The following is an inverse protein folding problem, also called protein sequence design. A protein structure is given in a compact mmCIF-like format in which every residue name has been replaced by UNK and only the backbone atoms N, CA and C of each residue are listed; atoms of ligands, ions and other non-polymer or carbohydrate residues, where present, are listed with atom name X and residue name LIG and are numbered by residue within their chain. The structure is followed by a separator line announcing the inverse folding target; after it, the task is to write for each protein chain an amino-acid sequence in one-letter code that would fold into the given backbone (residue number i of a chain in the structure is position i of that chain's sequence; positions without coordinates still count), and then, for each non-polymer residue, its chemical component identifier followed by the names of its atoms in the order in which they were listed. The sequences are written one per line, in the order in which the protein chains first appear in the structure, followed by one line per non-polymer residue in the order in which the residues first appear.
data_IF_112317929021
#
_entry.id   IF_112317929021
#
_cell.length_a   1.000
_cell.length_b   1.000
_cell.length_c   1.000
_cell.angle_alpha   90.00
_cell.angle_beta   90.00
_cell.angle_gamma   90.00
#
_symmetry.space_group_name_H-M   'P 1'
#
loop_
_entity.id
_entity.type
_entity.pdbx_description
1 polymer ?
#
# COMPACT_ATOMS: atom_id res chain seq x y z
N UNK A 1 -11.86 -16.51 -16.84
CA UNK A 1 -12.80 -16.09 -15.51
C UNK A 1 -14.39 -15.59 -16.27
N UNK A 2 -15.02 -16.39 -16.23
CA UNK A 2 -16.39 -15.76 -16.54
C UNK A 2 -17.30 -14.90 -16.13
N UNK A 3 -18.00 -13.93 -16.81
CA UNK A 3 -18.69 -12.88 -15.59
C UNK A 3 -19.02 -12.97 -14.31
N UNK A 4 -19.85 -14.08 -13.81
CA UNK A 4 -20.68 -14.79 -13.23
C UNK A 4 -19.25 -14.75 -11.51
N UNK A 5 -18.34 -15.04 -12.28
CA UNK A 5 -17.12 -15.52 -11.22
C UNK A 5 -16.40 -14.31 -10.86
N UNK A 6 -16.38 -13.19 -11.96
CA UNK A 6 -16.06 -11.70 -12.14
C UNK A 6 -16.88 -11.04 -10.72
N UNK A 7 -18.29 -11.47 -11.27
CA UNK A 7 -19.17 -10.51 -10.27
C UNK A 7 -19.37 -10.84 -8.76
N UNK A 8 -18.89 -12.26 -8.44
CA UNK A 8 -18.81 -13.14 -7.18
C UNK A 8 -17.45 -12.25 -6.46
N UNK A 9 -16.58 -12.51 -7.56
CA UNK A 9 -15.15 -11.27 -6.87
C UNK A 9 -15.12 -9.81 -6.50
N UNK A 10 -15.99 -9.07 -7.80
CA UNK A 10 -16.26 -7.91 -7.24
C UNK A 10 -17.16 -7.61 -6.04
N UNK A 11 -18.10 -8.31 -5.42
CA UNK A 11 -18.58 -8.60 -4.62
C UNK A 11 -17.70 -8.51 -3.23
N UNK A 12 -16.70 -9.86 -3.55
CA UNK A 12 -15.91 -9.51 -2.21
C UNK A 12 -15.31 -8.40 -2.05
N UNK A 13 -14.18 -8.26 -3.33
CA UNK A 13 -13.78 -6.63 -3.74
C UNK A 13 -14.37 -5.60 -2.84
N UNK A 14 -15.84 -4.83 -2.66
CA UNK A 14 -16.75 -4.15 -2.55
C UNK A 14 -16.96 -4.50 -1.27
N UNK A 15 -17.00 -5.45 -0.75
CA UNK A 15 -17.10 -5.79 1.14
C UNK A 15 -15.76 -5.38 1.78
N UNK A 16 -14.35 -6.10 0.93
CA UNK A 16 -13.13 -5.29 1.26
C UNK A 16 -13.13 -3.88 1.30
N UNK A 17 -13.16 -2.96 0.78
CA UNK A 17 -12.90 -1.86 0.34
C UNK A 17 -14.02 -1.06 1.16
N UNK A 18 -15.09 -1.22 1.44
CA UNK A 18 -16.45 -0.49 2.23
C UNK A 18 -15.99 -0.87 3.43
N UNK A 19 -15.37 -1.95 4.37
CA UNK A 19 -14.96 -1.95 5.66
C UNK A 19 -13.79 -1.33 5.42
N UNK A 20 -12.70 -1.49 4.68
CA UNK A 20 -11.53 -0.15 4.59
C UNK A 20 -11.87 1.43 5.45
N UNK A 21 -12.27 1.60 4.26
CA UNK A 21 -12.91 2.96 3.79
C UNK A 21 -13.86 3.41 4.78
N UNK A 22 -14.50 2.76 5.13
CA UNK A 22 -15.53 3.14 6.12
C UNK A 22 -15.19 3.55 7.93
N UNK A 23 -13.77 2.33 7.63
CA UNK A 23 -12.72 3.02 9.50
C UNK A 23 -11.65 4.02 9.53
N UNK A 24 -11.66 4.32 8.30
CA UNK A 24 -10.50 5.79 7.90
C UNK A 24 -11.03 6.95 7.89
N UNK A 25 -12.15 7.72 7.73
CA UNK A 25 -12.79 8.69 7.83
C UNK A 25 -12.32 9.52 6.46
N UNK A 26 -12.18 11.03 5.97
CA UNK A 26 -12.04 11.90 5.69
C UNK A 26 -10.77 12.77 5.99
N UNK A 27 -9.86 12.29 5.16
CA UNK A 27 -8.06 12.51 4.96
C UNK A 27 -8.10 14.49 4.48
N UNK A 28 -7.59 14.72 5.98
CA UNK A 28 -7.37 16.46 5.82
C UNK A 28 -6.13 16.75 5.99
N UNK A 29 -5.38 17.42 5.10
CA UNK A 29 -4.25 17.50 4.67
C UNK A 29 -3.98 19.17 4.80
N UNK A 30 -2.91 20.21 5.37
CA UNK A 30 -2.49 21.50 4.76
C UNK A 30 -2.07 21.44 4.10
N UNK A 31 -0.91 20.49 3.69
CA UNK A 31 0.02 20.36 2.56
C UNK A 31 -0.47 19.94 1.57
N UNK A 32 -1.14 18.51 1.51
CA UNK A 32 -1.37 17.87 0.01
C UNK A 32 -3.47 17.80 0.01
N UNK A 33 -3.88 18.37 -1.08
CA UNK A 33 -5.50 18.18 -1.00
C UNK A 33 -5.46 16.27 -1.55
N UNK A 34 -5.29 15.30 -0.47
CA UNK A 34 -5.28 14.52 0.03
C UNK A 34 -6.49 13.20 -0.40
N UNK A 35 -7.90 14.08 -0.19
CA UNK A 35 -8.94 13.54 -1.20
C UNK A 35 -9.30 13.41 -2.39
N UNK A 36 -8.72 15.08 -2.99
CA UNK A 36 -9.31 15.08 -4.46
C UNK A 36 -8.19 14.18 -5.07
N UNK A 37 -6.42 13.96 -4.50
CA UNK A 37 -5.36 13.23 -5.28
C UNK A 37 -5.92 11.96 -5.16
N UNK A 38 -6.27 11.30 -4.17
CA UNK A 38 -6.47 9.86 -3.74
C UNK A 38 -8.07 9.65 -5.25
N UNK A 39 -8.53 10.80 -5.27
CA UNK A 39 -10.07 10.91 -6.47
C UNK A 39 -9.33 10.56 -7.93
N UNK A 40 -8.18 11.24 -8.15
CA UNK A 40 -7.78 11.31 -9.30
C UNK A 40 -6.52 9.88 -9.42
N UNK A 41 -6.53 9.81 -8.41
CA UNK A 41 -5.64 8.25 -8.77
C UNK A 41 -6.10 7.14 -9.26
N UNK A 42 -7.32 6.80 -8.41
CA UNK A 42 -8.83 6.41 -8.90
C UNK A 42 -8.75 6.65 -10.51
N UNK A 43 -9.42 7.32 -10.60
CA UNK A 43 -9.52 7.18 -12.21
C UNK A 43 -8.51 7.24 -13.38
N UNK A 44 -6.96 7.64 -13.27
CA UNK A 44 -5.65 6.69 -13.46
C UNK A 44 -5.55 5.67 -13.47
N UNK A 45 -5.82 5.23 -12.60
CA UNK A 45 -5.75 3.69 -12.39
C UNK A 45 -6.52 3.10 -13.21
N UNK A 46 -7.76 3.30 -12.89
CA UNK A 46 -9.50 2.44 -14.17
C UNK A 46 -8.60 2.89 -15.96
N UNK A 47 -7.25 3.58 -16.02
CA UNK A 47 -7.21 4.28 -17.03
C UNK A 47 -5.53 3.01 -17.44
N UNK A 48 -4.87 3.42 -16.92
CA UNK A 48 -3.42 2.62 -16.61
C UNK A 48 -3.14 1.48 -16.47
N UNK A 49 -4.21 0.55 -15.26
CA UNK A 49 -3.67 -0.90 -14.70
C UNK A 49 -3.55 -1.71 -16.19
N UNK A 50 -4.79 -2.14 -16.66
CA UNK A 50 -4.61 -2.85 -17.48
C UNK A 50 -3.63 -3.21 -18.05
N UNK A 51 -3.01 -2.56 -18.66
CA UNK A 51 -1.91 -2.62 -19.83
C UNK A 51 -0.74 -2.87 -18.86
N UNK A 52 -0.47 -1.95 -17.75
CA UNK A 52 1.03 -2.32 -17.04
C UNK A 52 0.64 -3.85 -16.61
N UNK A 53 -0.27 -4.27 -16.15
CA UNK A 53 -0.66 -5.63 -15.34
C UNK A 53 -0.35 -6.34 -16.72
N UNK A 54 -0.36 -6.37 -17.97
CA UNK A 54 -0.84 -7.04 -18.97
C UNK A 54 0.90 -7.35 -19.61
N UNK A 55 1.52 -6.17 -19.30
CA UNK A 55 3.30 -5.93 -19.56
C UNK A 55 3.79 -6.77 -18.61
N UNK A 56 3.95 -6.71 -17.04
CA UNK A 56 3.96 -7.50 -16.48
C UNK A 56 3.82 -9.16 -16.51
N UNK A 57 2.41 -9.59 -16.89
CA UNK A 57 2.21 -10.58 -17.41
C UNK A 57 2.61 -11.14 -18.65
N UNK A 58 3.60 -10.40 -19.51
CA UNK A 58 4.23 -11.40 -20.41
C UNK A 58 5.77 -11.36 -19.56
N UNK A 59 6.49 -11.44 -18.56
CA UNK A 59 7.33 -11.66 -18.21
C UNK A 59 7.78 -12.35 -16.67
N UNK A 60 6.18 -12.56 -15.97
CA UNK A 60 5.89 -13.57 -14.97
C UNK A 60 4.40 -14.13 -14.78
N UNK A 61 4.23 -14.54 -13.60
CA UNK A 61 2.43 -15.18 -13.43
C UNK A 61 2.17 -14.36 -12.09
N UNK A 62 1.01 -13.97 -12.26
CA UNK A 62 0.16 -13.64 -10.63
C UNK A 62 0.90 -14.60 -9.58
N UNK A 63 0.93 -15.54 -9.74
CA UNK A 63 0.97 -17.16 -8.42
C UNK A 63 2.94 -16.85 -8.06
N UNK A 64 3.78 -16.62 -9.06
CA UNK A 64 5.00 -16.60 -8.95
C UNK A 64 5.20 -15.32 -8.29
N UNK A 65 4.84 -14.29 -8.64
CA UNK A 65 4.76 -13.05 -7.96
C UNK A 65 4.32 -13.00 -6.33
N UNK A 66 3.28 -13.96 -6.08
CA UNK A 66 2.23 -13.89 -4.90
C UNK A 66 3.81 -14.95 -3.86
N UNK A 67 3.91 -16.07 -4.48
CA UNK A 67 4.89 -16.79 -3.98
C UNK A 67 6.25 -16.09 -3.33
N UNK A 68 6.84 -15.72 -4.61
CA UNK A 68 8.07 -15.32 -4.37
C UNK A 68 8.29 -13.80 -3.30
N UNK A 69 7.32 -12.75 -2.90
CA UNK A 69 7.10 -12.03 -2.34
C UNK A 69 6.85 -11.83 -1.20
N UNK A 70 6.99 -13.61 -0.25
CA UNK A 70 6.40 -14.16 0.66
C UNK A 70 7.75 -13.96 2.27
N UNK A 71 8.84 -13.09 1.36
CA UNK A 71 10.56 -12.74 2.54
C UNK A 71 10.26 -11.06 2.94
N UNK A 72 11.23 -11.35 3.63
CA UNK A 72 10.93 -9.55 4.23
C UNK A 72 11.51 -8.63 3.58
N UNK A 73 10.99 -7.57 4.03
CA UNK A 73 11.22 -6.04 3.13
C UNK A 73 10.80 -6.36 1.28
N UNK A 74 9.89 -7.55 0.66
CA UNK A 74 9.38 -7.48 -0.19
C UNK A 74 8.50 -6.08 -0.56
N UNK A 75 8.86 -6.07 -2.19
CA UNK A 75 7.79 -4.68 -2.99
C UNK A 75 6.30 -5.05 -3.16
N UNK A 76 6.31 -5.95 -3.02
CA UNK A 76 4.61 -6.61 -3.24
C UNK A 76 4.66 -6.94 -2.09
N UNK A 77 3.79 -6.83 -1.29
CA UNK A 77 3.08 -6.92 0.11
C UNK A 77 1.74 -6.41 -0.18
N UNK A 78 1.12 -7.03 1.52
CA UNK A 78 -0.64 -6.46 1.34
C UNK A 78 -1.22 -5.04 1.03
N UNK A 79 -1.01 -4.28 1.35
CA UNK A 79 -1.20 -2.93 0.72
C UNK A 79 -1.06 -3.32 -0.81
N UNK A 80 0.17 -3.04 -1.31
CA UNK A 80 0.46 -3.09 -2.78
C UNK A 80 -0.59 -4.26 -3.13
N UNK A 81 -1.03 -5.44 -2.76
CA UNK A 81 -2.15 -6.29 -3.78
C UNK A 81 -3.58 -6.26 -3.41
N UNK A 82 -3.90 -4.90 -2.31
CA UNK A 82 -5.03 -4.57 -2.36
C UNK A 82 -5.54 -3.02 -2.84
N UNK A 83 -4.15 -2.63 -3.29
CA UNK A 83 -4.57 -1.59 -4.60
C UNK A 83 -4.90 -1.81 -5.55
N UNK A 84 -4.98 -3.65 -6.15
CA UNK A 84 -5.06 -3.91 -7.23
C UNK A 84 -7.08 -3.22 -7.28
N UNK A 85 -7.42 -3.68 -6.61
CA UNK A 85 -9.54 -4.00 -6.40
C UNK A 85 -9.55 -2.50 -6.06
N UNK A 86 -8.76 -1.89 -4.61
CA UNK A 86 -8.95 -0.28 -4.14
C UNK A 86 -8.75 0.70 -4.98
N UNK A 87 -7.92 1.10 -6.06
CA UNK A 87 -7.95 1.99 -6.89
C UNK A 87 -8.19 1.77 -8.20
N UNK A 88 -8.34 0.88 -9.05
CA UNK A 88 -8.96 0.03 -10.19
C UNK A 88 -10.65 0.48 -10.24
N UNK A 89 -11.14 -0.34 -9.08
CA UNK A 89 -12.74 -0.70 -8.92
C UNK A 89 -13.62 0.63 -8.60
N UNK A 90 -13.09 1.35 -7.70
CA UNK A 90 -13.11 2.14 -7.11
C UNK A 90 -13.30 3.25 -8.05
N UNK A 91 -12.06 3.68 -8.92
CA UNK A 91 -11.96 4.68 -10.27
C UNK A 91 -12.79 4.22 -10.95
N UNK A 92 -13.49 2.86 -11.24
CA UNK A 92 -14.57 2.05 -12.26
C UNK A 92 -15.92 2.65 -11.95
N UNK A 93 -16.18 2.64 -10.36
CA UNK A 93 -17.42 2.93 -9.87
C UNK A 93 -17.32 4.48 -9.90
N UNK A 94 -16.55 5.26 -9.88
CA UNK A 94 -16.78 6.65 -10.53
C UNK A 94 -16.98 6.87 -11.83
N UNK A 95 -16.44 6.30 -12.79
CA UNK A 95 -16.54 6.38 -13.87
C UNK A 95 -18.38 5.56 -14.85
N UNK A 96 -18.62 4.82 -13.94
CA UNK A 96 -19.66 4.66 -13.93
C UNK A 96 -21.10 5.79 -13.80
N UNK A 97 -20.98 6.13 -12.23
CA UNK A 97 -21.37 6.81 -11.60
C UNK A 97 -21.43 8.45 -12.34
N UNK A 98 -20.51 8.82 -13.17
CA UNK A 98 -20.66 10.22 -13.78
C UNK A 98 -21.51 9.85 -15.13
N UNK A 99 -21.36 8.21 -15.61
CA UNK A 99 -21.96 8.37 -16.64
C UNK A 99 -23.79 7.80 -16.20
N UNK A 100 -24.16 8.22 -15.52
CA UNK A 100 -25.63 8.13 -14.99
C UNK A 100 -25.82 6.51 -14.11
N UNK A 101 -24.63 6.05 -13.67
CA UNK A 101 -24.53 5.00 -13.00
C UNK A 101 -25.25 3.69 -13.59
N UNK A 102 -25.02 3.89 -14.57
CA UNK A 102 -25.37 2.33 -15.41
C UNK A 102 -24.10 1.54 -16.01
N UNK A 103 -24.23 0.39 -15.06
CA UNK A 103 -22.93 -0.18 -15.71
C UNK A 103 -22.68 -0.80 -17.09
N UNK A 104 -23.80 -0.91 -18.11
CA UNK A 104 -23.73 -0.55 -19.39
C UNK A 104 -23.04 0.27 -20.08
N UNK A 105 -22.52 1.63 -19.53
CA UNK A 105 -22.04 2.38 -20.30
C UNK A 105 -20.77 2.36 -20.65
N UNK A 106 -20.24 1.27 -19.71
CA UNK A 106 -18.83 0.72 -20.18
C UNK A 106 -19.10 -0.29 -21.26
N UNK A 107 -17.56 0.09 -22.09
CA UNK A 107 -17.32 -0.29 -23.17
C UNK A 107 -17.34 -2.39 -23.05
N UNK A 108 -17.24 -3.06 -24.03
CA UNK A 108 -16.92 -4.38 -23.78
C UNK A 108 -15.58 -4.72 -23.48
N UNK A 109 -15.08 -3.91 -24.18
CA UNK A 109 -13.41 -3.62 -24.15
C UNK A 109 -13.10 -3.45 -22.51
N UNK A 110 -13.49 -2.54 -22.12
CA UNK A 110 -13.25 -1.83 -20.81
C UNK A 110 -13.75 -3.14 -19.57
N UNK A 111 -14.50 -4.23 -19.97
CA UNK A 111 -15.21 -5.19 -19.52
C UNK A 111 -13.96 -6.15 -19.47
N UNK A 112 -13.92 -6.29 -20.26
CA UNK A 112 -12.61 -7.44 -20.66
C UNK A 112 -11.50 -7.17 -19.93
N UNK A 113 -11.01 -6.22 -20.69
CA UNK A 113 -10.06 -5.63 -19.10
C UNK A 113 -10.27 -5.02 -17.32
N UNK A 114 -11.00 -5.21 -17.24
CA UNK A 114 -11.67 -5.28 -15.46
C UNK A 114 -12.15 -6.49 -15.52
N UNK A 115 -11.73 -7.71 -16.51
CA UNK A 115 -12.13 -9.25 -16.18
C UNK A 115 -10.58 -9.93 -15.91
N UNK A 116 -9.73 -9.45 -16.67
CA UNK A 116 -8.19 -9.35 -16.53
C UNK A 116 -7.85 -8.96 -15.31
N UNK A 117 -7.81 -7.47 -14.80
CA UNK A 117 -7.46 -7.17 -13.50
C UNK A 117 -7.48 -7.89 -12.38
N UNK A 118 -9.12 -8.57 -12.24
CA UNK A 118 -9.70 -8.66 -11.06
C UNK A 118 -8.92 -11.01 -11.28
N UNK A 119 -8.95 -11.14 -12.37
CA UNK A 119 -8.24 -12.59 -12.33
C UNK A 119 -6.61 -12.47 -11.95
N UNK A 120 -6.18 -11.48 -12.78
CA UNK A 120 -5.36 -11.24 -11.93
C UNK A 120 -4.47 -10.65 -10.01
N UNK A 121 -5.47 -9.90 -9.91
CA UNK A 121 -5.85 -9.65 -8.24
C UNK A 121 -5.62 -11.13 -7.60
N UNK A 122 -6.71 -12.00 -7.93
CA UNK A 122 -7.48 -12.64 -7.53
C UNK A 122 -5.56 -13.59 -7.38
N UNK A 123 -5.46 -14.51 -8.38
CA UNK A 123 -4.32 -15.48 -8.15
C UNK A 123 -3.51 -14.80 -7.72
N UNK A 124 -2.55 -13.20 -7.83
CA UNK A 124 -1.43 -12.91 -6.58
C UNK A 124 -2.25 -12.80 -5.76
N UNK A 125 -3.05 -12.84 -4.90
CA UNK A 125 -3.58 -12.60 -3.49
C UNK A 125 -3.77 -14.11 -3.01
N UNK A 126 -4.09 -15.48 -3.80
CA UNK A 126 -4.48 -16.44 -3.34
C UNK A 126 -2.98 -16.98 -3.33
N UNK A 127 -1.87 -16.63 -3.90
CA UNK A 127 -0.41 -17.20 -3.43
C UNK A 127 0.14 -16.84 -2.93
N UNK A 128 -0.17 -15.23 -2.21
CA UNK A 128 0.58 -14.76 -1.35
C UNK A 128 0.04 -14.64 -0.26
N UNK A 129 -1.00 -14.81 0.12
CA UNK A 129 -1.60 -14.88 1.76
C UNK A 129 -2.12 -16.59 1.78
N UNK A 130 -1.74 -17.02 3.12
CA UNK A 130 -2.35 -18.48 3.56
C UNK A 130 -3.11 -18.68 2.81
N UNK A 131 -3.33 -20.27 2.92
CA UNK A 131 -4.94 -20.99 2.45
C UNK A 131 -5.67 -19.84 1.77
N UNK A 132 -4.95 -19.74 0.63
CA UNK A 132 -5.68 -18.90 -0.24
C UNK A 132 -6.43 -18.01 -0.28
N UNK A 133 -6.92 -17.50 0.54
CA UNK A 133 -6.86 -15.82 1.24
C UNK A 133 -7.18 -14.91 0.16
N UNK A 134 -7.54 -13.83 0.20
CA UNK A 134 -7.62 -12.78 -0.65
C UNK A 134 -7.30 -11.80 -0.35
N UNK A 135 -7.11 -11.27 1.14
CA UNK A 135 -6.26 -10.36 2.01
C UNK A 135 -6.71 -10.44 3.49
N UNK A 136 -5.88 -9.48 4.02
CA UNK A 136 -5.67 -9.42 5.58
C UNK A 136 -7.20 -9.42 5.66
N UNK A 137 -8.03 -8.95 5.54
CA UNK A 137 -9.32 -9.30 6.14
C UNK A 137 -9.98 -10.35 6.47
N UNK A 138 -9.38 -11.38 5.25
CA UNK A 138 -9.82 -12.82 4.83
C UNK A 138 -9.26 -13.43 5.87
N UNK A 139 -7.88 -13.35 6.37
CA UNK A 139 -6.67 -14.48 6.84
C UNK A 139 -6.84 -13.91 8.55
N UNK A 140 -8.17 -13.68 9.31
CA UNK A 140 -8.62 -12.76 10.15
C UNK A 140 -7.71 -11.64 11.03
N UNK A 141 -7.69 -11.12 10.24
CA UNK A 141 -6.36 -9.78 10.19
C UNK A 141 -5.55 -10.06 10.77
N UNK A 142 -4.84 -11.19 10.08
CA UNK A 142 -3.72 -11.59 10.65
C UNK A 142 -2.74 -11.23 8.97
N UNK A 143 -1.47 -10.40 9.20
CA UNK A 143 -0.88 -10.33 7.81
C UNK A 143 0.18 -11.28 7.75
N UNK A 144 0.54 -12.30 7.85
CA UNK A 144 1.21 -13.99 7.79
C UNK A 144 2.08 -13.83 6.09
N UNK A 145 2.39 -13.26 6.07
CA UNK A 145 3.32 -13.38 4.47
C UNK A 145 5.07 -13.71 4.72
N UNK A 146 5.13 -13.09 5.59
CA UNK A 146 6.76 -14.02 5.48
C UNK A 146 6.86 -15.68 5.76
N UNK A 147 8.13 -15.80 4.93
CA UNK A 147 8.40 -17.66 5.07
C UNK A 147 8.86 -17.94 6.30
N UNK A 148 8.15 -18.93 6.77
CA UNK A 148 8.94 -19.48 8.20
C UNK A 148 10.55 -19.74 8.47
N UNK A 149 10.94 -20.00 7.39
CA UNK A 149 12.49 -19.87 6.86
C UNK A 149 13.09 -18.52 7.72
N UNK A 150 12.40 -17.37 7.20
CA UNK A 150 12.63 -16.23 7.73
C UNK A 150 12.24 -15.69 8.97
N UNK A 151 11.63 -16.26 9.46
CA UNK A 151 10.66 -15.78 10.80
C UNK A 151 11.93 -16.66 11.84
N UNK A 152 11.84 -18.28 11.76
CA UNK A 152 12.84 -18.80 12.27
C UNK A 152 14.59 -18.48 11.98
N UNK A 153 15.10 -17.70 11.06
CA UNK A 153 15.95 -17.19 10.82
C UNK A 153 16.08 -15.76 11.60
N UNK A 154 15.15 -15.07 11.80
CA UNK A 154 15.30 -13.61 12.15
C UNK A 154 15.25 -14.06 13.84
N UNK A 155 14.56 -15.13 14.21
CA UNK A 155 14.40 -15.04 16.20
C UNK A 155 15.50 -15.13 16.83
N UNK A 156 17.11 -15.58 15.65
CA UNK A 156 18.04 -15.54 15.96
C UNK A 156 19.02 -14.74 15.91
N UNK A 157 18.36 -13.43 15.22
CA UNK A 157 18.52 -11.89 15.00
C UNK A 157 18.45 -11.18 16.18
N UNK A 158 17.28 -11.74 17.07
CA UNK A 158 16.47 -10.77 18.13
C UNK A 158 17.53 -10.73 19.13
N UNK A 159 18.29 -9.41 19.72
CA UNK A 159 18.55 -8.86 20.97
C UNK A 159 17.93 -8.56 21.84
N UNK A 160 17.47 -8.52 23.52
CA UNK A 160 17.27 -8.46 24.28
C UNK A 160 17.94 -6.73 24.40
N UNK A 161 16.88 -6.52 24.70
CA UNK A 161 17.01 -4.38 24.69
C UNK A 161 16.62 -4.15 26.33
N UNK A 162 16.91 -2.64 27.09
CA UNK A 162 16.37 -2.10 27.89
C UNK A 162 15.16 -1.34 27.59
N UNK A 163 14.92 -0.72 28.15
CA UNK A 163 13.38 0.05 27.93
C UNK A 163 13.96 1.55 27.50
N UNK A 164 15.42 1.73 27.71
CA UNK A 164 15.73 2.97 26.72
C UNK A 164 15.88 2.89 25.20
N UNK A 165 16.87 1.99 25.12
CA UNK A 165 16.88 1.12 23.97
C UNK A 165 15.63 0.97 23.11
N UNK A 166 14.24 0.80 23.77
CA UNK A 166 13.43 0.36 23.10
C UNK A 166 12.43 1.67 22.78
N UNK A 167 12.45 2.87 23.66
CA UNK A 167 12.13 4.24 23.21
C UNK A 167 13.05 4.78 22.05
N UNK A 168 14.75 4.64 22.00
CA UNK A 168 15.52 5.10 21.08
C UNK A 168 15.42 4.50 19.63
N UNK A 169 14.55 3.12 19.40
CA UNK A 169 14.30 2.24 18.30
C UNK A 169 12.94 3.15 18.06
N UNK A 170 12.21 2.86 18.63
CA UNK A 170 10.62 3.33 18.02
C UNK A 170 10.70 5.07 17.71
N UNK A 171 11.36 5.40 18.41
CA UNK A 171 11.82 7.14 18.15
C UNK A 171 12.13 7.20 16.59
N UNK A 172 13.20 6.23 16.22
CA UNK A 172 14.09 6.00 15.21
C UNK A 172 13.26 5.85 13.74
N UNK A 173 12.54 5.04 14.26
CA UNK A 173 11.46 4.51 13.20
C UNK A 173 10.10 5.28 12.98
N UNK A 174 9.73 5.60 13.97
CA UNK A 174 8.79 6.93 13.86
C UNK A 174 8.81 8.36 13.05
N UNK A 175 10.43 8.38 13.29
CA UNK A 175 11.18 9.69 12.62
C UNK A 175 11.09 9.54 11.03
N UNK A 176 11.51 7.89 10.80
CA UNK A 176 11.49 7.38 9.30
C UNK A 176 10.24 7.26 8.49
N UNK A 177 9.34 6.61 9.41
CA UNK A 177 7.87 6.86 9.06
C UNK A 177 7.42 8.47 8.83
N UNK A 178 7.67 9.19 9.69
CA UNK A 178 7.74 10.70 9.18
C UNK A 178 8.24 11.43 7.70
N UNK A 179 8.98 10.77 7.44
CA UNK A 179 9.77 11.40 6.14
C UNK A 179 9.56 10.30 5.13
N UNK A 180 8.87 9.43 4.98
CA UNK A 180 8.52 7.90 4.43
C UNK A 180 7.09 8.61 3.57
N UNK A 181 6.00 8.89 4.57
CA UNK A 181 5.00 9.69 4.47
C UNK A 181 5.00 10.51 3.77
N UNK A 182 5.55 11.86 4.28
CA UNK A 182 5.95 13.20 3.38
C UNK A 182 6.47 12.83 2.06
N UNK A 183 7.69 11.93 1.93
CA UNK A 183 7.79 11.81 0.57
C UNK A 183 7.21 11.18 -0.36
N UNK A 184 6.03 10.19 -0.03
CA UNK A 184 4.94 9.40 -0.77
C UNK A 184 3.83 10.50 -0.62
N UNK A 185 4.15 12.07 -0.79
CA UNK A 185 2.91 12.62 -0.67
C UNK A 185 1.92 12.87 0.45
N UNK A 186 2.31 12.27 1.21
CA UNK A 186 0.64 11.61 2.63
C UNK A 186 0.51 10.32 2.22
N UNK A 187 1.11 9.73 1.52
CA UNK A 187 0.53 8.18 1.54
C UNK A 187 1.53 7.18 2.51
N UNK A 188 0.88 6.01 2.85
CA UNK A 188 1.69 5.37 3.75
C UNK A 188 2.35 3.90 3.05
N UNK A 189 2.38 4.43 1.57
CA UNK A 189 2.73 2.82 0.42
C UNK A 189 4.16 2.61 1.05
N UNK A 190 4.98 3.01 1.40
CA UNK A 190 6.36 3.04 1.82
C UNK A 190 6.69 1.71 3.20
N UNK A 191 5.20 1.38 4.22
CA UNK A 191 5.19 1.23 5.37
C UNK A 191 4.41 0.11 5.15
N UNK A 192 5.18 -1.55 5.68
CA UNK A 192 4.38 -2.56 5.70
C UNK A 192 4.23 -2.96 6.93
N UNK A 193 3.72 -3.31 7.69
CA UNK A 193 3.34 -4.31 8.83
C UNK A 193 2.99 -5.50 8.63
N UNK A 194 3.96 -6.87 9.50
CA UNK A 194 3.42 -8.10 9.33
C UNK A 194 3.94 -8.64 10.67
N UNK A 195 2.68 -9.74 11.06
CA UNK A 195 2.28 -10.49 11.92
C UNK A 195 0.71 -10.95 12.43
N UNK A 196 0.69 -11.07 13.64
CA UNK A 196 1.53 -11.22 14.44
C UNK A 196 2.32 -12.99 14.31
N UNK A 197 3.80 -12.94 14.13
CA UNK A 197 4.13 -14.29 13.92
C UNK A 197 4.60 -14.75 15.26
N UNK A 198 3.41 -15.97 15.84
CA UNK A 198 4.40 -16.85 17.17
C UNK A 198 5.25 -17.26 17.44
N UNK A 199 6.00 -16.90 18.91
CA UNK A 199 7.22 -17.28 19.38
C UNK A 199 6.89 -18.47 20.36
N UNK A 200 5.76 -18.14 21.14
CA UNK A 200 5.44 -19.05 22.59
C UNK A 200 4.53 -18.38 22.66
N UNK A 201 3.63 -19.04 24.01
CA UNK A 201 1.81 -18.41 24.72
C UNK A 201 2.14 -16.64 24.45
N UNK A 202 3.04 -16.23 25.20
CA UNK A 202 2.51 -14.81 25.29
C UNK A 202 3.25 -14.12 24.53
N UNK A 203 4.30 -14.54 23.48
CA UNK A 203 5.60 -13.69 22.60
C UNK A 203 5.05 -13.82 21.01
N UNK A 204 5.19 -12.63 20.45
CA UNK A 204 4.88 -12.65 19.00
C UNK A 204 6.00 -11.73 18.81
N UNK A 205 6.11 -11.97 16.96
CA UNK A 205 7.26 -10.85 16.35
C UNK A 205 6.05 -10.35 15.47
N UNK A 206 6.97 -9.10 15.54
CA UNK A 206 5.80 -7.91 14.47
C UNK A 206 6.90 -7.40 13.73
N UNK A 207 7.04 -7.57 12.46
CA UNK A 207 7.87 -6.51 11.31
C UNK A 207 6.95 -5.50 10.95
N UNK A 208 8.05 -3.92 10.79
CA UNK A 208 7.79 -2.94 10.78
C UNK A 208 8.79 -2.34 9.46
N UNK A 209 8.02 -2.72 8.21
CA UNK A 209 9.22 -2.20 7.59
C UNK A 209 8.90 -1.08 6.15
N UNK A 210 10.46 -0.56 6.41
CA UNK A 210 9.79 0.98 5.19
C UNK A 210 10.93 0.75 4.12
N UNK A 211 10.39 1.13 3.11
CA UNK A 211 11.07 0.85 1.69
C UNK A 211 11.00 1.91 0.93
N UNK A 212 12.02 2.00 -0.13
CA UNK A 212 12.29 2.77 -0.79
C UNK A 212 12.66 4.67 -0.24
N UNK A 213 13.65 4.22 1.43
CA UNK A 213 14.49 5.19 1.60
C UNK A 213 15.51 5.84 0.22
N UNK A 214 15.28 7.05 0.24
CA UNK A 214 16.49 7.55 -0.79
C UNK A 214 17.77 7.53 0.05
N UNK A 215 18.58 6.30 -0.52
CA UNK A 215 20.39 6.13 -0.43
C UNK A 215 21.45 6.94 -0.91
N UNK A 216 20.92 8.06 -1.88
CA UNK A 216 21.84 8.54 -2.87
C UNK A 216 22.08 7.70 -4.21
N UNK A 217 20.75 6.79 -3.90
CA UNK A 217 20.74 5.84 -5.36
C UNK A 217 19.70 6.81 -6.34
N UNK A 218 18.96 5.85 -7.03
CA UNK A 218 18.32 6.45 -8.39
C UNK A 218 16.45 6.70 -6.96
N UNK A 219 16.28 7.64 -7.01
CA UNK A 219 15.11 8.27 -6.26
C UNK A 219 13.73 7.22 -6.56
N UNK A 220 12.90 7.45 -5.86
CA UNK A 220 11.93 6.14 -6.30
C UNK A 220 10.88 7.54 -6.26
N UNK A 221 10.68 8.49 -6.65
CA UNK A 221 10.21 9.52 -6.86
C UNK A 221 10.72 10.77 -7.21
N UNK A 222 10.82 11.47 -8.28
CA UNK A 222 11.59 12.72 -9.05
C UNK A 222 11.82 13.74 -7.67
N UNK A 223 11.15 13.63 -6.80
CA UNK A 223 11.17 14.77 -5.56
C UNK A 223 12.01 14.07 -4.70
N UNK A 224 12.48 12.87 -4.68
CA UNK A 224 12.81 11.48 -3.31
C UNK A 224 14.23 12.56 -3.05
N UNK A 225 15.00 12.39 -4.14
CA UNK A 225 16.62 13.16 -3.86
C UNK A 225 16.39 14.26 -3.08
N UNK A 226 17.22 14.26 -1.97
CA UNK A 226 17.61 15.10 -1.50
C UNK A 226 18.65 15.15 -0.73
N UNK A 227 19.78 16.52 -0.21
CA UNK A 227 21.01 16.24 0.14
C UNK A 227 21.14 15.61 1.35
N UNK A 228 20.82 14.62 1.62
CA UNK A 228 20.79 13.61 2.97
C UNK A 228 20.35 12.52 2.39
N UNK A 229 21.11 11.48 3.16
CA UNK A 229 21.08 10.06 2.04
C UNK A 229 21.18 8.98 3.48
N UNK A 230 19.66 8.13 3.17
CA UNK A 230 19.81 7.04 4.73
C UNK A 230 20.56 6.40 4.38
N UNK A 231 21.19 5.86 4.97
CA UNK A 231 22.71 4.65 5.23
C UNK A 231 22.12 3.58 4.41
N UNK A 232 20.99 3.10 4.18
CA UNK A 232 19.98 1.84 3.84
C UNK A 232 18.78 2.65 2.64
N UNK A 233 18.52 2.04 1.64
CA UNK A 233 17.50 2.28 1.27
C UNK A 233 15.78 1.79 1.92
N UNK A 234 16.30 0.52 2.51
CA UNK A 234 14.87 -0.46 3.27
C UNK A 234 15.52 -0.49 4.46
N UNK A 235 14.73 -0.83 5.68
CA UNK A 235 14.72 -1.11 6.73
C UNK A 235 13.62 -2.15 7.36
N UNK A 236 13.58 -3.15 7.99
CA UNK A 236 12.72 -3.75 8.83
C UNK A 236 12.71 -3.26 10.44
N UNK A 237 12.25 -3.12 11.18
CA UNK A 237 11.99 -3.01 12.78
C UNK A 237 11.26 -4.00 13.21
N UNK A 238 12.33 -5.24 13.87
CA UNK A 238 11.48 -6.50 13.74
C UNK A 238 11.47 -6.00 15.57
N UNK A 239 10.17 -6.60 16.38
CA UNK A 239 9.76 -6.14 17.43
C UNK A 239 9.48 -7.58 17.88
N UNK A 240 10.17 -8.16 19.37
CA UNK A 240 9.41 -9.15 19.56
C UNK A 240 9.04 -8.98 20.81
N UNK A 241 7.27 -9.18 21.40
CA UNK A 241 6.47 -8.07 22.05
C UNK A 241 5.81 -9.41 22.69
N UNK A 242 5.42 -8.88 24.20
CA UNK A 242 5.42 -9.65 25.14
C UNK A 242 3.54 -9.41 25.28
N UNK A 243 2.55 -9.94 25.46
CA UNK A 243 1.20 -10.11 26.57
C UNK A 243 0.45 -8.84 25.24
N UNK A 244 0.65 -8.66 23.92
CA UNK A 244 -0.42 -8.09 23.44
C UNK A 244 -1.08 -8.70 22.35
N UNK A 245 -2.21 -7.76 22.25
CA UNK A 245 -3.26 -8.07 21.01
C UNK A 245 -2.62 -7.51 19.62
N UNK A 246 -2.59 -7.95 18.51
CA UNK A 246 -2.18 -7.36 17.47
C UNK A 246 -3.14 -7.93 16.03
N UNK A 247 -3.67 -7.04 15.59
CA UNK A 247 -4.56 -7.05 14.43
C UNK A 247 -3.88 -5.91 13.48
N UNK A 248 -4.11 -6.79 11.92
CA UNK A 248 -3.45 -5.89 11.06
C UNK A 248 -5.00 -5.39 9.93
N UNK A 249 -4.37 -4.40 8.89
CA UNK A 249 -5.79 -4.12 8.74
C UNK A 249 -5.49 -4.47 6.19
N UNK A 250 -5.94 -4.10 5.60
CA UNK A 250 -5.58 -5.00 4.47
C UNK A 250 -4.57 -3.60 3.59
N UNK A 251 -4.34 -2.37 4.46
CA UNK A 251 -3.83 -1.69 4.36
C UNK A 251 -2.17 -1.44 5.22
N UNK A 252 -1.94 -2.73 5.78
CA UNK A 252 -0.85 -3.56 6.40
C UNK A 252 -0.29 -2.53 7.53
N UNK A 253 -1.52 -1.94 8.20
CA UNK A 253 -1.17 -1.41 9.80
C UNK A 253 -1.81 -2.32 10.64
N UNK A 254 -0.49 -2.08 11.48
CA UNK A 254 -1.14 -2.60 12.96
C UNK A 254 -1.65 -1.59 13.55
N UNK A 255 -2.82 -2.40 14.21
CA UNK A 255 -3.36 -2.21 15.34
C UNK A 255 -3.31 -2.99 16.49
N UNK A 256 -2.63 -2.43 17.86
CA UNK A 256 -2.39 -3.03 19.00
C UNK A 256 -3.34 -2.96 19.99
N UNK A 257 -3.23 -4.08 21.24
CA UNK A 257 -3.79 -3.48 22.51
C UNK A 257 -2.30 -3.96 23.42
N UNK A 258 -2.19 -3.03 23.95
CA UNK A 258 -1.91 -1.43 24.15
C UNK A 258 -1.84 -0.60 23.11
N UNK A 259 -2.13 0.44 22.71
CA UNK A 259 -2.19 1.08 21.36
C UNK A 259 -0.49 1.55 21.15
N UNK A 260 0.18 2.23 22.43
CA UNK A 260 1.37 2.03 22.68
C UNK A 260 1.84 0.85 23.58
N UNK A 261 2.60 0.01 22.34
CA UNK A 261 3.46 -0.86 22.78
C UNK A 261 4.61 -0.85 23.76
N UNK A 262 5.46 0.16 23.85
CA UNK A 262 6.78 0.27 23.92
C UNK A 262 7.16 -0.43 25.37
N UNK A 263 6.01 -0.97 26.27
CA UNK A 263 6.10 -0.99 27.42
C UNK A 263 6.40 -3.12 27.46
N UNK A 264 5.85 -3.22 26.49
CA UNK A 264 5.70 -4.56 25.77
C UNK A 264 6.96 -4.98 24.85
N UNK A 265 7.75 -3.93 24.25
CA UNK A 265 9.09 -4.63 23.89
C UNK A 265 10.12 -5.73 24.44
N UNK A 266 10.38 -6.78 24.52
CA UNK A 266 10.84 -7.23 24.71
C UNK A 266 12.21 -7.88 23.92
N UNK A 267 12.25 -7.52 22.78
CA UNK A 267 13.60 -7.30 22.03
C UNK A 267 13.73 -6.55 20.91
N UNK A 268 14.63 -6.56 20.13
CA UNK A 268 14.77 -5.75 18.75
C UNK A 268 15.36 -6.66 17.41
N UNK A 269 15.12 -6.85 16.22
CA UNK A 269 16.10 -6.85 15.47
C UNK A 269 15.96 -5.27 14.15
N UNK A 270 16.94 -5.36 13.78
CA UNK A 270 17.25 -4.37 12.70
C UNK A 270 17.41 -5.20 11.23
N UNK A 271 17.14 -4.93 9.72
CA UNK A 271 17.22 -5.79 9.06
C UNK A 271 17.03 -5.11 7.76
N UNK A 272 18.17 -5.30 6.90
CA UNK A 272 17.77 -4.39 5.60
C UNK A 272 18.28 -5.89 4.65
N UNK A 273 17.55 -5.52 3.44
CA UNK A 273 17.75 -5.95 2.45
C UNK A 273 18.55 -5.54 0.70
N UNK A 274 19.07 -6.23 0.18
CA UNK A 274 20.27 -6.47 -0.59
C UNK A 274 19.52 -6.93 -1.77
N UNK A 275 19.11 -6.83 -2.76
CA UNK A 275 18.50 -8.14 -3.91
C UNK A 275 17.71 -9.46 -2.95
N UNK A 276 18.16 -10.10 -3.20
CA UNK A 276 17.77 -11.51 -2.24
C UNK A 276 18.26 -11.84 -1.06
N UNK A 277 18.99 -10.85 -0.40
CA UNK A 277 20.12 -11.37 0.87
C UNK A 277 19.24 -10.59 1.77
N UNK A 278 18.55 -10.79 3.13
CA UNK A 278 18.87 -9.97 3.66
C UNK A 278 19.86 -10.26 4.76
N UNK A 279 19.92 -9.08 5.61
CA UNK A 279 21.36 -8.96 6.38
C UNK A 279 20.76 -8.28 7.43
N UNK A 280 21.20 -8.96 9.03
CA UNK A 280 21.13 -7.89 10.18
C UNK A 280 21.86 -6.99 10.06
N UNK A 281 21.32 -5.75 11.08
CA UNK A 281 21.84 -3.98 11.43
C UNK A 281 22.40 -3.88 12.87
N UNK A 282 22.82 -3.33 13.29
CA UNK A 282 23.56 -3.05 14.50
C UNK A 282 22.50 -1.72 14.64
N UNK A 283 22.52 -1.74 16.09
CA UNK A 283 21.36 -0.16 16.82
C UNK A 283 22.19 1.10 16.39
N UNK A 284 23.86 1.25 16.33
CA UNK A 284 24.29 2.42 16.00
C UNK A 284 24.00 2.87 14.65
N UNK A 285 23.27 2.17 13.65
CA UNK A 285 22.51 3.05 12.60
C UNK A 285 21.61 3.70 12.54
N UNK A 286 20.90 3.72 13.88
CA UNK A 286 19.97 4.65 14.34
C UNK A 286 20.30 6.16 14.80
N UNK A 287 21.89 6.39 14.56
CA UNK A 287 22.18 7.58 14.65
C UNK A 287 22.42 8.45 13.00
N UNK A 288 22.49 7.17 12.25
CA UNK A 288 22.51 7.65 10.84
C UNK A 288 21.03 7.50 10.02
N UNK A 289 20.46 7.03 10.88
CA UNK A 289 18.67 6.47 10.26
C UNK A 289 18.19 8.21 10.89
N UNK A 290 18.37 8.82 12.40
CA UNK A 290 17.95 9.79 12.79
C UNK A 290 18.54 11.40 11.59
N UNK A 291 19.74 11.28 11.53
CA UNK A 291 20.30 11.97 10.96
C UNK A 291 19.24 12.41 9.57
N UNK A 292 19.54 11.37 9.41
CA UNK A 292 19.07 11.45 7.51
C UNK A 292 17.49 12.07 7.95
N UNK A 293 16.64 11.43 8.37
CA UNK A 293 15.25 11.24 8.40
C UNK A 293 14.50 12.92 8.98
N UNK A 294 15.59 13.66 9.90
CA UNK A 294 15.41 15.45 10.06
C UNK A 294 15.98 16.19 9.30
N UNK A 295 16.88 15.78 8.22
CA UNK A 295 17.71 16.67 7.33
C UNK A 295 16.51 16.81 5.85
N UNK A 296 16.35 15.56 5.62
CA UNK A 296 15.20 15.03 4.71
C UNK A 296 13.83 15.61 4.19
N UNK A 297 13.22 15.39 6.10
CA UNK A 297 11.86 15.69 6.02
C UNK A 297 11.87 17.42 5.96
N UNK A 298 13.17 18.25 6.74
CA UNK A 298 12.78 19.42 6.49
C UNK A 298 12.90 19.90 4.84
N UNK A 299 14.21 19.59 4.20
CA UNK A 299 14.01 19.53 2.83
C UNK A 299 12.65 19.19 1.44
N UNK A 300 12.18 18.11 2.21
CA UNK A 300 10.89 17.87 1.23
C UNK A 300 9.86 18.34 1.50
N UNK A 301 9.51 19.06 3.16
CA UNK A 301 8.61 20.04 3.71
C UNK A 301 8.26 21.17 2.96
N UNK A 302 10.18 22.04 2.61
CA UNK A 302 10.47 23.28 2.05
C UNK A 302 9.88 22.97 0.29
N UNK A 303 10.04 21.70 -0.40
CA UNK A 303 10.24 21.54 -1.63
C UNK A 303 8.52 21.79 -1.97
N UNK A 304 7.70 21.18 -0.87
CA UNK A 304 6.06 20.62 -0.85
C UNK A 304 5.89 21.74 -0.70
N UNK A 305 5.79 22.94 0.48
CA UNK A 305 5.47 23.81 0.91
C UNK A 305 5.59 24.70 -0.66
N UNK A 306 6.02 25.14 -1.25
CA UNK A 306 6.70 25.93 -2.17
C UNK A 306 5.80 25.37 -3.85
N UNK A 307 4.87 24.15 -3.67
CA UNK A 307 4.22 23.84 -4.92
C UNK A 307 2.89 24.53 -4.66
N UNK A 308 2.61 24.86 -5.83
CA UNK A 308 0.94 25.39 -5.82
C UNK A 308 -0.04 23.97 -5.59
N UNK A 309 -1.63 23.84 -5.54
CA UNK A 309 -2.37 23.10 -5.38
C UNK A 309 -2.15 22.32 -6.56
N UNK A 310 -2.18 22.69 -7.70
CA UNK A 310 -2.25 21.50 -8.75
C UNK A 310 -0.87 21.22 -9.06
N UNK A 311 0.57 21.32 -8.32
CA UNK A 311 1.56 20.51 -8.88
C UNK A 311 1.21 19.66 -7.56
N UNK A 312 0.57 19.71 -6.05
CA UNK A 312 0.67 19.10 -4.96
C UNK A 312 -0.81 17.68 -5.48
N UNK A 313 -1.63 18.17 -6.67
CA UNK A 313 -2.83 17.24 -6.72
C UNK A 313 -1.92 16.09 -7.99
N UNK A 314 -1.05 16.59 -8.62
CA UNK A 314 -0.33 15.79 -9.06
C UNK A 314 0.18 15.00 -9.03
N UNK A 315 1.06 15.30 -7.89
CA UNK A 315 2.34 14.47 -7.10
C UNK A 315 1.55 13.47 -6.32
N UNK A 316 0.33 13.63 -5.75
CA UNK A 316 -0.10 12.93 -5.30
C UNK A 316 -0.93 11.83 -5.93
N UNK A 317 -1.14 11.95 -7.04
CA UNK A 317 -2.45 11.27 -7.86
C UNK A 317 -0.95 10.28 -8.27
N UNK A 318 0.35 10.81 -8.81
CA UNK A 318 1.31 9.93 -9.54
C UNK A 318 2.03 9.03 -8.57
N UNK A 319 2.26 9.78 -7.37
CA UNK A 319 2.81 8.76 -5.87
C UNK A 319 1.91 7.41 -5.73
N UNK A 320 0.63 7.73 -6.22
CA UNK A 320 -0.38 6.68 -4.94
C UNK A 320 -0.72 5.63 -6.80
N UNK A 321 -0.71 6.09 -8.37
CA UNK A 321 -0.32 5.62 -9.56
C UNK A 321 0.98 4.36 -9.55
N UNK A 322 2.27 5.45 -9.01
CA UNK A 322 3.71 4.87 -8.99
C UNK A 322 3.36 3.86 -7.50
N UNK A 323 2.83 3.17 -6.84
CA UNK A 323 2.43 2.33 -6.39
C UNK A 323 2.72 0.97 -7.24
N UNK A 324 2.06 0.94 -8.54
CA UNK A 324 2.12 -0.39 -9.08
C UNK A 324 3.98 -0.65 -10.08
N UNK A 325 4.83 0.46 -9.48
CA UNK A 325 5.95 0.25 -10.14
C UNK A 325 6.80 -1.05 -9.16
N UNK A 326 6.21 -1.43 -7.94
CA UNK A 326 6.37 -2.62 -7.56
C UNK A 326 5.98 -3.91 -7.96
N UNK A 327 4.94 -3.98 -8.73
CA UNK A 327 4.57 -5.39 -10.07
C UNK A 327 5.81 -5.18 -11.22
N UNK A 328 6.23 -3.75 -11.50
CA UNK A 328 7.04 -3.80 -12.76
C UNK A 328 8.65 -4.14 -12.55
N UNK A 329 8.97 -3.54 -11.07
CA UNK A 329 9.99 -3.73 -10.55
C UNK A 329 9.97 -5.03 -10.09
N UNK A 330 9.31 -5.98 -10.23
CA UNK A 330 9.42 -7.17 -10.09
C UNK A 330 9.84 -7.99 -11.08
N UNK A 331 9.07 -7.87 -12.33
CA UNK A 331 9.23 -8.21 -13.58
C UNK A 331 10.56 -7.16 -14.34
N UNK A 332 11.01 -6.13 -13.75
CA UNK A 332 12.06 -5.50 -14.66
C UNK A 332 11.77 -4.74 -15.88
N UNK A 333 10.33 -4.39 -15.99
CA UNK A 333 10.04 -3.62 -16.78
C UNK A 333 9.44 -1.87 -16.54
N UNK A 334 9.50 -1.73 -15.53
CA UNK A 334 9.62 -0.10 -14.92
C UNK A 334 9.76 0.82 -15.50
N UNK A 335 11.15 0.94 -16.07
CA UNK A 335 11.64 1.60 -17.13
C UNK A 335 10.88 1.74 -18.89
N UNK A 336 9.99 0.59 -18.55
CA UNK A 336 9.77 0.49 -20.02
C UNK A 336 8.38 1.31 -20.19
N UNK A 337 7.67 1.58 -18.76
CA UNK A 337 6.39 2.12 -18.38
C UNK A 337 6.57 3.76 -18.32
N UNK A 338 5.70 4.45 -19.27
CA UNK A 338 5.10 5.84 -19.00
C UNK A 338 4.49 5.86 -17.46
N UNK A 339 4.75 6.54 -16.75
CA UNK A 339 4.32 6.85 -15.18
C UNK A 339 3.59 8.09 -15.30
N UNK A 340 4.18 9.23 -16.35
CA UNK A 340 3.24 10.62 -16.11
C UNK A 340 1.34 10.33 -16.68
N UNK A 341 0.78 11.26 -15.80
CA UNK A 341 -0.71 10.83 -15.91
C UNK A 341 -1.42 10.97 -17.07
N UNK A 342 -1.74 10.46 -17.53
CA UNK A 342 -2.56 10.41 -18.86
C UNK A 342 -3.01 11.65 -19.55
N UNK A 343 -3.32 11.84 -20.53
CA UNK A 343 -4.03 12.92 -21.26
C UNK A 343 -5.34 13.07 -20.48
N UNK A 344 -6.03 12.41 -20.64
CA UNK A 344 -7.72 12.52 -20.23
C UNK A 344 -7.68 12.69 -18.75
N UNK A 345 -6.85 12.11 -17.59
CA UNK A 345 -6.68 12.53 -16.10
C UNK A 345 -6.27 13.93 -16.28
N UNK A 346 -5.26 14.44 -17.33
CA UNK A 346 -4.57 15.86 -16.83
C UNK A 346 -5.79 16.78 -17.56
N UNK A 347 -6.67 16.53 -18.49
CA UNK A 347 -7.37 17.45 -19.43
C UNK A 347 -9.08 16.96 -18.58
N UNK A 348 -9.54 16.09 -18.09
CA UNK A 348 -10.94 15.59 -17.06
C UNK A 348 -11.14 16.33 -16.22
N UNK A 349 -9.96 15.23 -15.28
CA UNK A 349 -10.23 14.87 -14.14
C UNK A 349 -9.61 15.60 -13.04
N UNK A 350 -8.36 16.06 -13.52
CA UNK A 350 -7.25 17.63 -12.71
C UNK A 350 -8.26 18.57 -12.67
N UNK A 351 -9.14 19.15 -13.56
CA UNK A 351 -9.60 20.19 -13.79
C UNK A 351 -11.01 20.57 -12.43
N UNK A 352 -11.55 18.87 -12.91
CA UNK A 352 -12.75 18.99 -11.61
C UNK A 352 -12.05 18.58 -10.56
N UNK A 353 -11.08 18.25 -9.88
CA UNK A 353 -10.63 18.21 -8.64
C UNK A 353 -9.95 19.43 -8.41
N UNK A 354 -9.21 20.21 -9.15
CA UNK A 354 -9.12 21.32 -9.09
C UNK A 354 -10.28 22.70 -8.19
N UNK A 355 -11.52 22.44 -8.50
CA UNK A 355 -12.58 22.53 -8.04
C UNK A 355 -13.55 21.78 -7.00
N UNK A 356 -13.14 20.84 -6.84
CA UNK A 356 -13.68 19.83 -5.87
C UNK A 356 -12.79 19.16 -5.05
N UNK A 357 -13.03 18.73 -3.66
CA UNK A 357 -12.22 18.12 -2.63
C UNK A 357 -12.34 16.46 -3.14
N UNK A 358 -13.99 16.30 -3.60
CA UNK A 358 -14.53 15.23 -3.47
C UNK A 358 -15.28 14.59 -5.08
N UNK A 359 -15.35 13.44 -5.04
CA UNK A 359 -15.62 12.35 -5.75
C UNK A 359 -17.21 12.38 -5.62
N UNK A 360 -18.49 12.41 -6.35
CA UNK A 360 -19.48 12.21 -6.30
C UNK A 360 -20.13 10.46 -6.11
N UNK A 361 -19.59 9.89 -6.55
CA UNK A 361 -19.33 8.22 -6.58
C UNK A 361 -19.08 7.90 -5.28
N UNK A 362 -18.03 8.36 -4.25
CA UNK A 362 -17.82 8.19 -2.69
C UNK A 362 -18.86 7.60 -1.83
N UNK A 363 -19.79 8.70 -2.01
CA UNK A 363 -21.29 8.18 -1.07
C UNK A 363 -21.79 6.77 -1.16
N UNK A 364 -21.47 5.99 -2.39
CA UNK A 364 -21.97 4.68 -2.49
C UNK A 364 -20.90 3.61 -1.56
N UNK A 365 -19.59 4.18 -1.28
CA UNK A 365 -18.91 3.52 0.07
C UNK A 365 -19.56 3.26 1.15
N UNK A 366 -20.02 4.48 1.81
CA UNK A 366 -20.36 4.82 2.79
C UNK A 366 -22.10 4.17 3.18
N UNK A 367 -22.80 3.83 2.00
CA UNK A 367 -24.12 3.24 2.25
C UNK A 367 -23.99 2.64 3.52
N UNK A 368 -25.15 2.57 3.94
CA UNK A 368 -25.54 1.23 5.14
C UNK A 368 -25.68 -0.15 4.79
N UNK A 369 -25.31 -0.87 5.58
CA UNK A 369 -25.87 -1.97 5.35
C UNK A 369 -27.34 -2.23 4.71
N UNK A 370 -28.23 -2.25 4.79
CA UNK A 370 -29.91 -2.59 4.60
C UNK A 370 -29.93 -1.84 2.78
N UNK A 371 -29.15 -0.62 2.65
CA UNK A 371 -29.02 0.19 1.05
C UNK A 371 -28.29 -0.89 0.39
N UNK A 372 -27.02 -1.38 0.76
CA UNK A 372 -26.55 -2.40 0.15
C UNK A 372 -26.89 -3.64 -0.39
N UNK A 373 -27.83 -4.20 0.48
CA UNK A 373 -28.83 -5.29 0.59
C UNK A 373 -29.47 -4.99 -0.80
N UNK A 374 -30.46 -3.69 -0.49
CA UNK A 374 -31.57 -3.34 -1.76
C UNK A 374 -30.86 -3.64 -2.89
N UNK A 375 -29.93 -2.39 -2.96
CA UNK A 375 -29.33 -1.98 -3.66
C UNK A 375 -27.93 -2.60 -5.04
N UNK A 376 -27.62 -3.46 -3.94
CA UNK A 376 -26.54 -4.50 -4.32
C UNK A 376 -25.00 -3.72 -4.22
N UNK A 377 -23.72 -4.23 -4.14
CA UNK A 377 -22.16 -4.08 -3.68
C UNK A 377 -22.49 -2.32 -3.82
N UNK A 378 -21.44 -1.65 -3.30
CA UNK A 378 -20.58 -0.19 -3.47
C UNK A 378 -20.34 -0.16 -5.14
N UNK A 379 -19.58 -0.96 -5.25
CA UNK A 379 -18.47 -2.02 -6.48
C UNK A 379 -19.78 -1.93 -7.29
N UNK A 380 -20.14 -0.94 -8.09
CA UNK A 380 -20.77 -1.68 -9.67
C UNK A 380 -20.23 -3.22 -9.88
N UNK A 381 -21.43 -4.07 -10.34
CA UNK A 381 -21.13 -5.38 -11.00
C UNK A 381 -21.52 -5.30 -12.93
N UNK A 382 -20.79 -6.42 -13.31
CA UNK A 382 -20.48 -6.59 -14.72
C UNK A 382 -21.89 -6.86 -15.42
N UNK A 383 -22.82 -5.80 -16.38
CA UNK A 383 -23.55 -6.64 -16.34
C UNK A 383 -23.51 -7.82 -17.12
N UNK A 384 -25.13 -9.00 -17.26
CA UNK A 384 -24.92 -9.68 -17.94
C UNK A 384 -25.75 -9.47 -19.43
N UNK A 385 -25.08 -9.67 -20.44
CA UNK A 385 -25.57 -9.83 -21.66
C UNK A 385 -26.67 -10.07 -22.27
#
# INVERSE_FOLDING_TARGET
MDIKAANELIARASELVDYQVSRRGLLESKLFPVTAYICVSFYEAYDILYDILKRVSEKTTPEKMGEESRKILSEIHALSIFYIPLYYMVGRMGEIQMNGGDPKSETKEKREQTIFVLDFWKRLATSYFPEGKLSVYDSNKQNIAINQSDIDWTKNQIIDISKEEAINVKRSMANLEVVSFLDECEARAKICDHGPYQINENEVLIFREISHLYDGGKPHFPWSETDATSPFNNVAFVFRLKNIEAKFDDFATLESVPADFIDNITGVALLTREGNNVKPLDLDVLNSFNAYSGKANKELFLKFAKWDRKQRLIAGAYAYCYGYARYTNFARVTDEINWELTERIMDKYIPIFMESDFDPGIPRLLRSRAKKKREGPSLYLLPQD
#
